data_IF_352467065604
#
_entry.id   IF_352467065604
#
_cell.length_a   1.000
_cell.length_b   1.000
_cell.length_c   1.000
_cell.angle_alpha   90.00
_cell.angle_beta   90.00
_cell.angle_gamma   90.00
#
_symmetry.space_group_name_H-M   'P 1'
#
loop_
_entity.id
_entity.type
_entity.pdbx_description
1 polymer ?
#
# COMPACT_ATOMS: atom_id res chain seq x y z
N UNK A 1 -1.06 23.86 0.56
CA UNK A 1 -0.90 22.76 -0.14
C UNK A 1 0.36 21.97 0.00
N UNK A 2 0.00 20.77 0.30
CA UNK A 2 0.66 20.23 1.21
C UNK A 2 2.31 19.02 -0.08
N UNK A 3 3.61 19.21 0.43
CA UNK A 3 4.51 19.01 0.06
C UNK A 3 4.62 17.40 -0.16
N UNK A 4 5.13 16.28 -1.25
CA UNK A 4 6.05 15.08 -1.03
C UNK A 4 5.36 14.09 -1.99
N UNK A 5 5.85 13.52 -2.55
CA UNK A 5 5.87 12.44 -3.79
C UNK A 5 5.01 11.43 -2.84
N UNK A 6 3.75 11.27 -3.40
CA UNK A 6 3.10 10.08 -3.09
C UNK A 6 2.82 8.76 -3.53
N UNK A 7 3.31 8.93 -4.69
CA UNK A 7 3.68 7.88 -6.05
C UNK A 7 3.93 6.60 -5.72
N UNK A 8 4.72 6.27 -4.58
CA UNK A 8 4.68 5.03 -4.39
C UNK A 8 4.26 4.60 -2.73
N UNK A 9 3.45 5.05 -2.20
CA UNK A 9 2.95 4.52 -1.13
C UNK A 9 1.71 3.49 -1.65
N UNK A 10 1.52 2.81 -0.47
CA UNK A 10 0.26 1.64 -0.24
C UNK A 10 -0.59 2.29 1.28
N UNK A 11 -1.63 2.43 0.68
CA UNK A 11 -2.81 3.31 1.99
C UNK A 11 -3.85 1.99 1.91
N UNK A 12 -4.39 2.32 3.34
CA UNK A 12 -5.66 1.62 3.79
C UNK A 12 -6.81 2.56 4.37
N UNK A 13 -7.19 1.89 4.04
CA UNK A 13 -8.87 3.13 3.90
C UNK A 13 -9.97 2.24 4.70
N UNK A 14 -10.49 2.73 5.54
CA UNK A 14 -11.82 2.11 6.53
C UNK A 14 -12.96 2.35 5.33
N UNK A 15 -13.55 1.67 4.92
CA UNK A 15 -14.66 1.02 3.76
C UNK A 15 -16.25 2.13 4.32
N UNK A 16 -16.13 1.97 5.44
CA UNK A 16 -17.40 2.55 6.02
C UNK A 16 -17.44 3.96 5.68
N UNK A 17 -16.55 4.64 6.01
CA UNK A 17 -16.36 6.46 6.20
C UNK A 17 -15.11 6.72 5.69
N UNK A 18 -14.47 6.21 4.48
CA UNK A 18 -13.40 6.20 4.09
C UNK A 18 -12.67 7.17 4.77
N UNK A 19 -12.29 6.43 5.82
CA UNK A 19 -11.03 7.18 6.44
C UNK A 19 -9.61 6.40 6.22
N UNK A 20 -8.87 7.25 6.24
CA UNK A 20 -7.25 6.57 6.32
C UNK A 20 -7.12 6.11 7.29
N UNK A 21 -6.91 5.18 7.37
CA UNK A 21 -5.85 4.28 8.70
C UNK A 21 -4.78 4.01 8.87
N UNK A 22 -3.88 3.75 7.88
CA UNK A 22 -2.80 4.15 7.28
C UNK A 22 -2.03 4.10 6.04
N UNK A 23 -0.63 4.96 5.78
CA UNK A 23 -0.07 5.05 4.61
C UNK A 23 1.43 4.23 5.04
N UNK A 24 1.88 3.40 4.33
CA UNK A 24 3.02 2.82 4.28
C UNK A 24 4.02 3.83 2.89
N UNK A 25 5.39 3.84 3.36
CA UNK A 25 5.88 3.73 2.52
C UNK A 25 6.97 2.94 3.05
N UNK A 26 7.63 2.33 1.42
CA UNK A 26 8.38 1.15 1.17
C UNK A 26 8.93 1.38 -0.11
N UNK A 27 8.07 1.29 -1.12
CA UNK A 27 8.38 1.04 -2.60
C UNK A 27 9.07 2.52 -3.13
N UNK A 28 10.53 2.43 -3.55
CA UNK A 28 11.21 3.40 -4.20
C UNK A 28 10.66 3.77 -5.51
N UNK A 29 9.57 2.87 -6.61
CA UNK A 29 8.96 3.23 -7.41
C UNK A 29 7.30 2.94 -7.72
N UNK A 30 7.07 3.25 -8.52
CA UNK A 30 5.88 3.01 -8.92
C UNK A 30 4.81 1.51 -8.54
N UNK A 31 4.09 1.78 -7.85
CA UNK A 31 3.24 0.01 -7.50
C UNK A 31 2.69 0.08 -8.59
N UNK A 32 2.40 -1.45 -9.52
CA UNK A 32 1.66 -1.20 -10.38
C UNK A 32 0.78 -2.49 -10.04
N UNK A 33 0.93 -3.05 -9.18
CA UNK A 33 -0.36 -4.30 -8.57
C UNK A 33 -0.28 -4.40 -7.14
N UNK A 34 -1.31 -5.07 -6.42
CA UNK A 34 -1.52 -5.41 -5.25
C UNK A 34 -2.21 -6.30 -5.24
N UNK A 35 -2.31 -7.31 -4.42
CA UNK A 35 -3.59 -8.68 -4.01
C UNK A 35 -3.16 -9.01 -2.46
N UNK A 36 -4.38 -9.44 -2.05
CA UNK A 36 -4.66 -9.77 -0.98
C UNK A 36 -4.48 -11.36 -0.64
N UNK A 37 -4.01 -12.03 0.50
CA UNK A 37 -4.14 -13.00 0.88
C UNK A 37 -5.82 -13.62 0.59
N UNK A 38 -5.93 -14.51 0.51
CA UNK A 38 -7.18 -15.54 0.64
C UNK A 38 -7.43 -15.62 1.90
N UNK A 39 -7.21 -15.24 3.35
CA UNK A 39 -7.15 -14.81 4.72
C UNK A 39 -7.47 -13.50 4.68
N UNK A 40 -7.04 -12.65 4.19
CA UNK A 40 -6.91 -10.77 4.43
C UNK A 40 -6.10 -10.61 5.51
N UNK A 41 -4.93 -11.19 6.05
CA UNK A 41 -3.67 -10.90 6.67
C UNK A 41 -2.43 -10.29 5.91
N UNK A 42 -2.75 -10.57 4.65
CA UNK A 42 -1.60 -9.97 3.92
C UNK A 42 -1.72 -9.54 3.17
N UNK A 43 -1.27 -8.23 2.53
CA UNK A 43 -1.17 -7.90 1.42
C UNK A 43 -0.11 -7.71 1.14
N UNK A 44 0.21 -8.13 -0.11
CA UNK A 44 1.46 -7.96 -1.43
C UNK A 44 1.29 -7.00 -2.49
N UNK A 45 2.09 -5.66 -2.19
CA UNK A 45 2.63 -5.14 -3.24
C UNK A 45 3.88 -5.13 -4.33
N UNK A 46 3.51 -5.17 -5.63
CA UNK A 46 4.79 -5.35 -7.01
C UNK A 46 5.14 -4.06 -7.26
N UNK A 47 5.97 -3.64 -7.29
CA UNK A 47 6.65 -2.42 -7.86
C UNK A 47 7.99 -2.27 -8.84
N UNK A 48 7.94 -0.94 -9.99
CA UNK A 48 8.97 -1.06 -10.86
C UNK A 48 10.30 -1.07 -10.16
N UNK A 49 10.30 -1.16 -8.39
CA UNK A 49 11.84 -0.75 -8.13
C UNK A 49 12.55 -2.56 -7.94
N UNK A 50 11.78 -3.33 -8.79
CA UNK A 50 11.76 -4.52 -8.22
C UNK A 50 12.12 -5.13 -7.62
N UNK A 51 10.86 -4.76 -6.76
CA UNK A 51 10.48 -6.04 -5.08
C UNK A 51 9.38 -6.21 -5.13
N UNK A 52 8.88 -7.08 -4.56
CA UNK A 52 7.76 -7.87 -3.75
C UNK A 52 7.27 -7.39 -2.56
N UNK A 53 6.61 -6.35 -1.49
CA UNK A 53 6.93 -6.19 -0.50
C UNK A 53 5.19 -6.76 0.50
N UNK A 54 5.52 -7.66 1.48
CA UNK A 54 4.24 -7.59 1.91
C UNK A 54 3.91 -7.23 3.63
N UNK A 55 2.96 -6.58 3.74
CA UNK A 55 2.48 -5.91 4.76
C UNK A 55 1.39 -6.63 5.69
N UNK A 56 1.04 -6.78 6.66
CA UNK A 56 0.29 -7.11 7.62
C UNK A 56 -0.83 -6.29 7.57
N UNK A 57 -1.54 -7.19 7.45
CA UNK A 57 -3.37 -5.63 7.21
C UNK A 57 -3.74 -6.14 8.95
N UNK A 58 -3.82 -5.11 9.76
CA UNK A 58 -4.09 -5.13 11.13
C UNK A 58 -5.71 -5.05 11.22
#
# INVERSE_FOLDING_TARGET
>A
MAAGNAWYEVRWWRVADGALLRAVRGHTDSVNSVAFSPDGKILASGSLDGTVKLWRVP
#
